data_IF_927417911454
#
_entry.id   IF_927417911454
#
_cell.length_a   1.000
_cell.length_b   1.000
_cell.length_c   1.000
_cell.angle_alpha   90.00
_cell.angle_beta   90.00
_cell.angle_gamma   90.00
#
_symmetry.space_group_name_H-M   'P 1'
#
loop_
_entity.id
_entity.type
_entity.pdbx_description
1 polymer ?
#
# COMPACT_ATOMS: atom_id res chain seq x y z
N UNK A 1 -7.35 -4.03 -40.92
CA UNK A 1 -8.42 -3.76 -40.21
C UNK A 1 -8.40 -2.35 -39.23
N UNK A 2 -9.07 -1.67 -38.98
CA UNK A 2 -9.29 -0.71 -37.86
C UNK A 2 -9.51 -1.29 -36.50
N UNK A 3 -10.30 -2.80 -36.85
CA UNK A 3 -10.27 -3.72 -35.47
C UNK A 3 -8.58 -4.26 -35.06
N UNK A 4 -8.26 -4.63 -36.00
CA UNK A 4 -6.27 -4.96 -35.40
C UNK A 4 -5.25 -3.67 -35.08
N UNK A 5 -6.21 -2.52 -34.98
CA UNK A 5 -5.24 -1.62 -34.84
C UNK A 5 -5.90 -1.27 -33.52
N UNK A 6 -7.11 -1.52 -33.14
CA UNK A 6 -7.92 -1.74 -31.69
C UNK A 6 -7.25 -2.35 -30.69
N UNK A 7 -7.06 -3.55 -31.42
CA UNK A 7 -6.49 -4.67 -30.71
C UNK A 7 -4.79 -4.74 -30.23
N UNK A 8 -4.24 -4.08 -31.21
CA UNK A 8 -2.88 -3.62 -31.33
C UNK A 8 -2.86 -2.78 -29.65
N UNK A 9 -3.61 -1.85 -29.71
CA UNK A 9 -3.67 -0.68 -28.48
C UNK A 9 -4.01 -1.41 -27.26
N UNK A 10 -4.67 -2.87 -27.31
CA UNK A 10 -5.25 -3.19 -26.28
C UNK A 10 -4.49 -4.39 -25.21
N UNK A 11 -3.04 -4.87 -26.11
CA UNK A 11 -2.03 -5.76 -25.50
C UNK A 11 -1.03 -4.36 -24.50
N UNK A 12 -1.03 -4.29 -23.29
CA UNK A 12 -0.26 -3.13 -22.47
C UNK A 12 1.12 -3.99 -22.89
N UNK A 13 2.12 -3.25 -22.88
CA UNK A 13 3.57 -3.88 -23.08
C UNK A 13 4.22 -4.57 -21.67
N UNK A 14 3.37 -4.43 -20.30
CA UNK A 14 3.13 -5.02 -19.09
C UNK A 14 3.56 -6.19 -18.84
N UNK A 15 3.86 -7.65 -18.62
CA UNK A 15 3.55 -8.59 -18.20
C UNK A 15 2.57 -9.07 -17.75
N UNK A 16 1.96 -10.11 -18.26
CA UNK A 16 0.32 -10.19 -17.37
C UNK A 16 0.47 -10.70 -15.97
N UNK A 17 2.07 -11.36 -16.19
CA UNK A 17 2.41 -11.78 -14.24
C UNK A 17 2.65 -10.29 -13.52
N UNK A 18 3.62 -9.48 -14.01
CA UNK A 18 4.08 -8.33 -13.15
C UNK A 18 2.63 -7.38 -13.18
N UNK A 19 1.87 -7.18 -13.99
CA UNK A 19 0.20 -6.32 -13.89
C UNK A 19 -0.48 -7.26 -12.68
N UNK A 20 -0.51 -8.35 -12.07
CA UNK A 20 -0.91 -9.10 -11.73
C UNK A 20 -0.90 -8.49 -10.54
N UNK A 21 0.65 -8.51 -10.58
CA UNK A 21 1.92 -8.84 -8.99
C UNK A 21 1.12 -7.35 -8.61
N UNK A 22 1.25 -5.98 -9.32
CA UNK A 22 1.32 -4.62 -9.13
C UNK A 22 -0.06 -4.32 -8.29
N UNK A 23 -1.10 -5.01 -9.45
CA UNK A 23 -2.53 -4.92 -9.07
C UNK A 23 -2.68 -5.28 -7.41
N UNK A 24 -2.02 -6.42 -7.34
CA UNK A 24 -2.56 -7.05 -5.66
C UNK A 24 -1.74 -6.32 -4.88
N UNK A 25 -0.41 -5.86 -4.95
CA UNK A 25 0.32 -5.28 -4.01
C UNK A 25 -0.21 -3.67 -3.90
N UNK A 26 -1.02 -3.11 -4.66
CA UNK A 26 -1.70 -2.21 -4.59
C UNK A 26 -2.83 -2.21 -4.18
N UNK A 27 -3.77 -3.03 -4.78
CA UNK A 27 -5.04 -3.77 -3.82
C UNK A 27 -4.91 -4.00 -2.31
N UNK A 28 -3.95 -4.76 -1.35
CA UNK A 28 -3.46 -4.82 -0.26
C UNK A 28 -3.03 -3.92 0.51
N UNK A 29 -2.16 -2.65 -0.07
CA UNK A 29 -2.50 -1.52 0.65
C UNK A 29 -3.57 -0.71 0.62
N UNK A 30 -3.69 -0.82 -0.54
CA UNK A 30 -5.23 0.27 -0.97
C UNK A 30 -6.51 -0.44 0.67
N UNK A 31 -6.65 -1.49 0.99
CA UNK A 31 -7.17 -2.23 1.86
C UNK A 31 -6.90 -1.80 3.49
N UNK A 32 -5.19 -2.39 3.58
CA UNK A 32 -4.41 -1.67 4.85
C UNK A 32 -4.76 0.14 5.60
N UNK A 33 -4.75 0.86 4.23
CA UNK A 33 -5.13 2.26 4.26
C UNK A 33 -6.47 2.71 4.72
N UNK A 34 -7.58 1.98 3.98
CA UNK A 34 -9.24 1.62 4.82
C UNK A 34 -8.95 1.25 5.83
N UNK A 35 -8.59 0.08 6.46
CA UNK A 35 -8.68 -0.04 8.02
C UNK A 35 -7.53 1.27 8.86
N UNK A 36 -6.86 1.11 8.31
CA UNK A 36 -6.10 1.86 9.36
C UNK A 36 -6.67 4.05 9.62
N UNK A 37 -7.83 3.72 8.04
CA UNK A 37 -8.21 5.40 8.50
C UNK A 37 -9.29 4.86 8.89
N UNK A 38 -10.07 4.00 8.79
CA UNK A 38 -11.84 3.67 9.16
C UNK A 38 -11.46 3.12 10.14
N UNK A 39 -10.96 2.11 10.96
CA UNK A 39 -10.77 1.17 12.38
C UNK A 39 -10.32 1.39 13.31
N UNK A 40 -9.08 2.44 12.59
CA UNK A 40 -7.98 2.39 13.86
C UNK A 40 -8.14 3.13 15.13
N UNK A 41 -9.11 3.94 15.46
CA UNK A 41 -9.64 4.40 16.66
C UNK A 41 -10.07 3.07 17.59
N UNK A 42 -11.05 2.46 16.89
CA UNK A 42 -11.64 1.33 17.63
C UNK A 42 -10.25 0.60 18.07
N UNK A 43 -9.73 -0.25 17.15
CA UNK A 43 -8.63 -0.97 17.32
C UNK A 43 -8.29 -0.04 18.72
N UNK A 44 -7.47 0.85 18.56
CA UNK A 44 -6.82 1.68 19.78
C UNK A 44 -7.60 1.78 21.02
N UNK A 45 -8.92 2.05 21.07
CA UNK A 45 -9.64 2.12 22.26
C UNK A 45 -10.35 0.66 22.74
N UNK A 46 -10.17 -0.12 21.85
CA UNK A 46 -10.43 -1.76 22.47
C UNK A 46 -8.61 -2.29 22.96
N UNK A 47 -7.82 -2.05 22.43
CA UNK A 47 -6.37 -2.33 23.49
C UNK A 47 -6.14 -1.09 24.66
N UNK A 48 -7.47 -0.70 24.99
CA UNK A 48 -6.85 0.05 26.58
C UNK A 48 -6.85 1.49 26.36
N UNK A 49 -6.76 2.37 25.10
CA UNK A 49 -6.62 3.45 24.91
C UNK A 49 -7.46 4.55 25.08
N UNK A 50 -7.04 5.64 25.81
CA UNK A 50 -9.02 6.77 26.27
C UNK A 50 -9.10 7.05 24.65
N UNK A 51 -10.27 7.72 24.09
CA UNK A 51 -10.33 7.93 22.90
C UNK A 51 -9.44 9.26 22.79
N UNK A 52 -9.51 10.33 24.07
CA UNK A 52 -8.50 11.07 23.05
C UNK A 52 -6.70 10.82 23.17
N UNK A 53 -6.19 9.76 23.32
CA UNK A 53 -5.24 9.20 23.67
C UNK A 53 -5.48 8.67 21.86
N UNK A 54 -6.34 7.80 21.20
CA UNK A 54 -6.37 7.20 20.12
C UNK A 54 -6.68 8.81 19.15
N UNK A 55 -7.34 9.13 19.22
CA UNK A 55 -6.94 10.24 18.20
C UNK A 55 -5.73 11.09 18.25
N UNK A 56 -5.36 11.36 19.14
CA UNK A 56 -3.86 12.00 18.93
C UNK A 56 -2.91 11.34 18.73
N UNK A 57 -2.83 9.67 18.49
CA UNK A 57 -2.05 8.88 17.83
C UNK A 57 -2.17 8.50 16.42
N UNK A 58 -3.80 8.72 16.07
CA UNK A 58 -3.97 8.86 15.00
C UNK A 58 -3.35 9.77 13.92
N UNK A 59 -3.82 10.72 14.50
CA UNK A 59 -3.43 12.30 14.14
C UNK A 59 -2.15 12.14 13.50
N UNK A 60 -0.97 11.68 14.30
CA UNK A 60 0.13 11.24 13.85
C UNK A 60 0.95 10.84 12.15
N UNK A 61 0.03 10.01 12.13
CA UNK A 61 -0.25 9.47 10.38
C UNK A 61 0.47 10.96 9.47
N UNK A 62 -1.10 11.83 9.65
CA UNK A 62 -0.71 13.07 8.57
C UNK A 62 0.77 14.08 8.79
N UNK A 63 1.31 14.01 9.32
CA UNK A 63 2.56 14.68 9.63
C UNK A 63 3.71 13.97 9.21
N UNK A 64 3.52 12.78 9.72
CA UNK A 64 4.57 11.67 9.42
C UNK A 64 4.70 11.37 7.81
N UNK A 65 3.26 11.27 7.04
CA UNK A 65 3.46 11.07 5.34
C UNK A 65 3.72 12.34 4.87
N UNK A 66 3.63 13.90 5.45
CA UNK A 66 4.47 14.79 5.01
C UNK A 66 5.51 14.98 5.34
N UNK A 67 6.37 14.39 6.15
CA UNK A 67 7.31 14.22 6.52
C UNK A 67 8.49 13.55 5.71
N UNK A 68 7.82 12.16 5.64
CA UNK A 68 8.51 11.24 4.49
C UNK A 68 8.89 11.54 3.10
N UNK A 69 7.50 12.08 2.64
CA UNK A 69 7.80 12.71 1.29
C UNK A 69 9.13 13.75 0.86
N UNK A 70 8.93 14.52 2.37
CA UNK A 70 9.72 15.70 2.11
C UNK A 70 11.25 14.98 1.99
N UNK A 71 11.51 13.79 2.90
CA UNK A 71 12.90 12.85 3.18
C UNK A 71 12.69 12.29 1.59
N UNK A 72 12.24 11.71 0.77
CA UNK A 72 12.46 11.09 -0.28
C UNK A 72 12.75 12.12 -1.40
N UNK A 73 12.53 13.65 -1.70
CA UNK A 73 13.32 14.76 -2.07
C UNK A 73 14.40 14.83 -2.07
N UNK A 74 15.26 14.65 -0.64
CA UNK A 74 16.45 14.19 -0.52
C UNK A 74 17.24 13.24 -0.49
N UNK A 75 16.31 11.95 -0.48
CA UNK A 75 16.99 10.37 -0.42
C UNK A 75 16.44 10.15 -1.54
N UNK A 76 17.09 10.40 -2.96
CA UNK A 76 17.29 9.88 -4.18
C UNK A 76 17.41 8.13 -4.34
N UNK A 77 16.35 7.89 -4.70
CA UNK A 77 16.75 6.75 -5.01
C UNK A 77 16.60 6.23 -6.22
N UNK A 78 17.98 5.61 -6.99
CA UNK A 78 17.83 4.98 -8.39
C UNK A 78 16.40 4.34 -8.88
N UNK A 79 15.90 3.71 -8.25
CA UNK A 79 14.28 2.55 -8.94
C UNK A 79 13.54 3.22 -8.19
N UNK A 80 12.26 3.45 -8.67
CA UNK A 80 10.98 3.39 -7.68
C UNK A 80 10.40 1.97 -6.91
N UNK A 81 11.09 1.39 -7.23
CA UNK A 81 11.08 -0.31 -6.69
C UNK A 81 11.45 -0.34 -5.36
N UNK A 82 12.64 0.65 -4.98
CA UNK A 82 13.20 0.63 -4.01
C UNK A 82 12.71 1.47 -2.44
N UNK A 83 12.26 2.33 -3.12
CA UNK A 83 11.14 3.19 -2.77
C UNK A 83 9.65 2.80 -2.06
N UNK A 84 9.09 1.69 -3.28
CA UNK A 84 8.54 0.52 -2.71
C UNK A 84 8.54 -0.16 -1.46
N UNK A 85 9.68 -0.78 -2.04
CA UNK A 85 9.76 -1.83 -0.61
C UNK A 85 10.16 -0.93 0.65
N UNK A 86 10.96 -0.12 0.94
CA UNK A 86 10.68 1.08 1.83
C UNK A 86 9.38 1.35 2.14
N UNK A 87 8.57 1.99 1.98
CA UNK A 87 7.04 1.99 1.63
C UNK A 87 6.70 0.71 2.45
N UNK A 88 6.26 -0.24 1.85
CA UNK A 88 5.81 -1.53 2.45
C UNK A 88 6.38 -2.16 3.49
N UNK A 89 7.19 -1.86 3.93
CA UNK A 89 8.39 -2.14 4.95
C UNK A 89 8.21 -1.48 6.13
N UNK A 90 8.10 -0.23 5.85
CA UNK A 90 7.51 1.01 7.17
C UNK A 90 6.39 0.61 7.20
N UNK A 91 5.20 0.35 6.40
CA UNK A 91 3.64 0.08 6.89
C UNK A 91 3.94 -1.28 7.73
N UNK A 92 4.30 -2.45 7.35
CA UNK A 92 4.64 -3.36 8.10
C UNK A 92 4.84 -3.26 9.54
N UNK A 93 5.89 -2.97 9.22
CA UNK A 93 6.17 -2.53 10.68
C UNK A 93 5.71 -1.60 11.97
N UNK A 94 5.32 -0.71 10.84
CA UNK A 94 4.32 0.01 12.37
C UNK A 94 3.08 -1.13 12.45
N UNK A 95 2.61 -1.37 11.68
CA UNK A 95 1.25 -2.06 12.08
C UNK A 95 1.59 -3.71 13.25
N UNK A 96 2.96 -4.18 12.85
CA UNK A 96 3.67 -4.97 13.70
C UNK A 96 3.90 -4.69 15.18
N UNK A 97 4.65 -3.68 15.20
CA UNK A 97 4.76 -2.32 16.35
C UNK A 97 3.45 -2.63 17.44
N UNK A 98 2.49 -2.04 16.69
CA UNK A 98 0.75 -2.53 17.05
C UNK A 98 0.32 -3.09 17.84
N UNK A 99 0.64 -4.41 16.72
CA UNK A 99 0.16 -5.93 17.27
C UNK A 99 1.03 -6.32 18.61
N UNK A 100 2.34 -5.71 18.55
CA UNK A 100 3.19 -6.40 20.26
C UNK A 100 2.48 -5.66 21.04
N UNK A 101 2.39 -4.51 21.16
CA UNK A 101 1.68 -3.71 22.42
C UNK A 101 1.06 -2.30 22.23
N UNK A 102 0.26 -1.85 22.66
CA UNK A 102 -0.42 -0.67 22.50
C UNK A 102 0.48 0.78 23.37
N UNK A 103 1.68 0.38 23.49
CA UNK A 103 2.40 1.25 24.53
C UNK A 103 3.62 2.14 23.34
N UNK A 104 3.28 1.07 22.25
CA UNK A 104 4.49 1.16 20.98
C UNK A 104 3.93 2.21 19.53
N UNK A 105 2.33 2.28 20.20
CA UNK A 105 0.90 2.79 19.12
C UNK A 105 1.70 4.08 18.59
N UNK A 106 1.76 5.28 19.20
CA UNK A 106 2.39 6.61 18.87
C UNK A 106 3.37 6.13 17.81
N UNK A 107 4.63 5.69 17.90
CA UNK A 107 5.64 5.02 17.28
C UNK A 107 5.44 4.49 15.88
N UNK A 108 4.44 3.55 16.28
CA UNK A 108 3.70 2.31 15.50
C UNK A 108 3.04 3.22 14.21
N UNK A 109 2.65 4.53 14.65
CA UNK A 109 1.84 5.43 13.34
C UNK A 109 2.80 6.37 12.80
N UNK A 110 3.87 6.69 13.49
CA UNK A 110 4.86 7.93 12.96
C UNK A 110 5.16 6.88 11.74
N UNK A 111 5.98 5.77 12.38
CA UNK A 111 6.47 5.03 11.75
C UNK A 111 5.59 4.12 9.83
N UNK A 112 4.48 3.69 9.99
CA UNK A 112 3.11 3.04 9.31
C UNK A 112 2.68 4.80 8.50
N UNK A 113 2.79 5.94 9.28
CA UNK A 113 2.21 7.08 8.43
C UNK A 113 3.55 7.61 7.34
N UNK A 114 5.10 7.25 7.87
CA UNK A 114 5.83 7.59 6.81
C UNK A 114 6.03 6.71 5.76
N UNK A 115 5.71 5.35 5.61
CA UNK A 115 5.74 3.97 4.72
C UNK A 115 4.51 4.56 3.76
N UNK A 116 3.30 5.12 4.72
CA UNK A 116 2.03 5.39 3.52
C UNK A 116 2.32 6.63 2.80
N UNK A 117 2.88 7.63 3.36
CA UNK A 117 3.84 8.83 2.35
C UNK A 117 4.41 8.16 1.25
N UNK A 118 5.90 7.59 1.40
CA UNK A 118 6.24 7.31 0.35
C UNK A 118 4.89 6.56 -0.72
N UNK A 119 4.48 5.59 -0.55
CA UNK A 119 3.25 4.80 -1.11
C UNK A 119 2.72 5.93 -2.21
N UNK A 120 2.12 6.85 -1.55
CA UNK A 120 1.63 8.17 -2.46
C UNK A 120 2.43 8.26 -3.58
N UNK A 121 3.46 7.99 -3.56
CA UNK A 121 5.19 8.92 -4.49
C UNK A 121 5.00 7.29 -5.41
N UNK A 122 5.61 6.30 -4.88
CA UNK A 122 5.52 4.60 -5.49
C UNK A 122 4.11 4.62 -6.82
N UNK A 123 2.94 4.83 -5.73
CA UNK A 123 1.74 4.51 -7.08
C UNK A 123 1.68 5.53 -8.15
N UNK A 124 2.17 6.36 -8.15
CA UNK A 124 2.58 7.05 -9.52
C UNK A 124 3.65 7.18 -10.27
N UNK A 125 4.91 6.72 -9.65
CA UNK A 125 6.33 6.71 -10.52
C UNK A 125 6.51 5.34 -10.52
N UNK A 126 6.13 4.59 -10.15
CA UNK A 126 6.75 2.75 -10.32
C UNK A 126 6.12 2.60 -11.70
N UNK A 127 4.53 2.87 -11.54
CA UNK A 127 3.89 2.09 -13.07
C UNK A 127 4.77 2.76 -13.94
N UNK A 128 5.18 4.29 -13.92
CA UNK A 128 5.39 5.17 -15.48
C UNK A 128 7.19 4.74 -15.62
N UNK A 129 8.08 3.63 -14.98
CA UNK A 129 8.67 3.10 -15.10
C UNK A 129 8.44 1.73 -16.25
N UNK A 130 7.84 1.12 -15.57
CA UNK A 130 7.14 0.16 -16.42
C UNK A 130 6.27 0.02 -17.45
N UNK A 131 5.33 0.87 -18.06
CA UNK A 131 5.14 1.11 -19.62
C UNK A 131 5.37 2.10 -20.19
N UNK A 132 5.17 2.35 -21.73
CA UNK A 132 5.10 3.46 -22.14
C UNK A 132 4.08 4.51 -21.28
N UNK A 133 4.57 5.50 -22.13
CA UNK A 133 3.67 7.10 -21.65
C UNK A 133 2.14 7.39 -21.97
N UNK A 134 2.07 6.21 -23.21
CA UNK A 134 0.97 6.45 -24.10
C UNK A 134 -0.15 5.23 -22.62
N UNK A 135 0.57 4.69 -22.65
CA UNK A 135 -0.13 3.13 -21.87
C UNK A 135 -0.58 3.47 -20.37
N UNK A 136 0.24 4.55 -19.55
CA UNK A 136 0.65 4.83 -18.00
C UNK A 136 -1.17 5.07 -17.97
N UNK A 137 -1.99 5.66 -18.60
CA UNK A 137 -3.32 6.29 -17.56
C UNK A 137 -3.97 5.13 -17.74
N UNK A 138 -4.32 4.25 -18.77
CA UNK A 138 -4.79 2.92 -19.32
C UNK A 138 -4.45 1.58 -17.71
N UNK A 139 -3.01 2.12 -17.75
CA UNK A 139 -2.28 0.94 -16.50
C UNK A 139 -3.24 0.92 -15.32
N UNK A 140 -2.98 2.93 -15.28
CA UNK A 140 -3.49 3.04 -13.58
C UNK A 140 -5.48 3.09 -13.70
N UNK A 141 -5.70 3.50 -14.92
CA UNK A 141 -7.40 3.14 -14.41
C UNK A 141 -7.75 1.79 -14.27
N UNK A 142 -6.84 0.81 -14.77
CA UNK A 142 -6.98 -0.57 -14.39
C UNK A 142 -6.68 -1.27 -13.29
N UNK A 143 -5.33 -0.79 -12.60
CA UNK A 143 -5.10 -0.69 -11.47
C UNK A 143 -6.10 -0.33 -10.01
N UNK A 144 -6.58 0.75 -10.49
CA UNK A 144 -7.72 1.59 -9.43
C UNK A 144 -8.85 0.80 -9.30
N UNK A 145 -9.31 -0.36 -9.84
CA UNK A 145 -10.73 -1.18 -10.15
C UNK A 145 -10.44 -2.02 -8.98
N UNK A 146 -9.96 -2.97 -9.11
CA UNK A 146 -9.61 -3.93 -7.76
C UNK A 146 -9.46 -3.05 -6.77
N UNK A 147 -8.49 -2.52 -6.74
CA UNK A 147 -7.99 -1.42 -5.53
C UNK A 147 -9.55 -0.92 -4.59
N UNK A 148 -10.22 -0.12 -6.05
CA UNK A 148 -11.35 0.54 -5.19
C UNK A 148 -12.54 -0.48 -4.61
N UNK A 149 -12.59 -1.61 -5.09
CA UNK A 149 -13.54 -2.05 -5.15
C UNK A 149 -13.38 -2.98 -3.52
N UNK A 150 -11.76 -3.36 -3.31
CA UNK A 150 -11.58 -3.86 -1.88
C UNK A 150 -12.06 -3.13 -1.07
N UNK A 151 -11.74 -1.64 -1.55
CA UNK A 151 -11.61 -0.72 -0.11
C UNK A 151 -12.73 -0.21 0.10
N UNK A 152 -13.86 -0.24 -0.96
CA UNK A 152 -15.74 -0.46 -0.58
C UNK A 152 -15.46 -1.55 -0.03
N UNK A 153 -15.65 -3.16 0.23
CA UNK A 153 -16.11 -3.70 0.97
C UNK A 153 -14.70 -3.78 2.02
N UNK A 154 -13.78 -3.04 2.38
CA UNK A 154 -13.11 -3.21 3.71
C UNK A 154 -14.01 -2.92 5.07
N UNK A 155 -14.67 -1.67 4.62
CA UNK A 155 -15.33 -1.45 6.06
C UNK A 155 -16.56 -1.94 6.78
N UNK A 156 -17.14 -2.84 5.48
CA UNK A 156 -18.33 -3.77 5.81
C UNK A 156 -17.60 -5.29 6.54
N UNK A 157 -16.08 -5.62 5.84
CA UNK A 157 -15.75 -6.93 6.05
C UNK A 157 -15.09 -6.94 7.70
N UNK A 158 -14.61 -5.69 7.77
CA UNK A 158 -13.67 -5.10 8.96
C UNK A 158 -14.43 -5.21 10.10
N UNK A 159 -15.92 -3.92 9.83
CA UNK A 159 -17.14 -4.12 10.61
C UNK A 159 -17.23 -5.44 11.44
N UNK A 160 -17.93 -6.31 10.23
CA UNK A 160 -18.63 -7.79 10.89
C UNK A 160 -17.08 -8.23 11.69
N UNK A 161 -16.18 -8.03 11.13
CA UNK A 161 -14.56 -9.16 11.72
C UNK A 161 -14.45 -8.68 13.45
N UNK A 162 -14.35 -7.12 13.70
CA UNK A 162 -14.61 -6.37 14.60
C UNK A 162 -15.71 -6.63 15.59
N UNK A 163 -17.16 -6.91 15.31
CA UNK A 163 -18.57 -7.13 15.60
C UNK A 163 -18.30 -9.03 16.11
N UNK A 164 -17.87 -9.73 15.28
CA UNK A 164 -18.22 -10.96 15.67
C UNK A 164 -16.89 -11.62 16.51
N UNK A 165 -15.59 -10.80 16.25
CA UNK A 165 -14.19 -11.20 16.57
C UNK A 165 -13.22 -10.32 17.52
N UNK A 166 -13.48 -8.93 17.53
CA UNK A 166 -12.83 -7.91 17.91
C UNK A 166 -11.90 -7.49 16.96
N UNK A 167 -11.43 -6.19 17.29
CA UNK A 167 -10.46 -5.24 16.14
C UNK A 167 -9.34 -6.11 16.54
N UNK A 168 -8.82 -6.73 17.27
CA UNK A 168 -7.26 -7.31 16.88
C UNK A 168 -7.65 -8.30 16.02
N UNK A 169 -8.60 -9.09 16.22
CA UNK A 169 -8.53 -9.73 14.52
C UNK A 169 -8.13 -9.33 13.24
N UNK A 170 -8.94 -8.21 13.26
CA UNK A 170 -8.74 -7.22 12.03
C UNK A 170 -7.49 -6.62 12.21
N UNK A 171 -6.36 -6.03 13.12
CA UNK A 171 -5.00 -5.73 13.11
C UNK A 171 -4.28 -7.06 12.80
N UNK A 172 -4.81 -8.19 13.56
CA UNK A 172 -3.71 -9.15 12.88
C UNK A 172 -3.80 -10.29 11.18
N UNK A 173 -4.84 -9.59 10.96
CA UNK A 173 -5.48 -9.75 9.36
C UNK A 173 -4.96 -8.94 8.60
N UNK A 174 -4.60 -7.45 8.87
CA UNK A 174 -3.54 -6.47 7.87
C UNK A 174 -2.33 -6.65 8.42
N UNK A 175 -1.93 -7.42 9.51
CA UNK A 175 0.10 -7.54 9.63
C UNK A 175 -0.02 -8.86 8.31
N UNK A 176 -0.85 -9.51 8.75
CA UNK A 176 -0.75 -11.40 7.49
C UNK A 176 -0.62 -10.05 6.10
N UNK A 177 -1.65 -9.53 5.80
CA UNK A 177 -1.48 -9.09 4.65
C UNK A 177 -0.30 -8.32 4.22
N UNK A 178 0.32 -7.26 5.04
CA UNK A 178 1.24 -6.16 5.04
C UNK A 178 2.59 -7.48 5.23
N UNK A 179 2.81 -8.37 5.69
CA UNK A 179 3.72 -9.49 5.15
C UNK A 179 3.71 -10.03 4.25
N UNK A 180 2.93 -10.56 3.20
CA UNK A 180 2.55 -11.18 2.20
C UNK A 180 2.98 -9.93 1.41
N UNK A 181 2.35 -8.48 0.77
CA UNK A 181 2.51 -7.55 0.68
C UNK A 181 4.06 -7.08 0.75
N UNK A 182 5.10 -7.52 1.50
CA UNK A 182 6.26 -6.89 1.25
C UNK A 182 6.96 -8.02 0.39
N UNK A 183 6.27 -9.49 1.02
CA UNK A 183 7.09 -10.74 0.12
C UNK A 183 6.59 -10.45 -1.86
N UNK A 184 5.37 -9.52 -1.56
CA UNK A 184 5.22 -9.77 -3.41
C UNK A 184 5.74 -8.60 -3.93
N UNK A 185 6.15 -7.50 -2.99
CA UNK A 185 6.94 -6.49 -3.49
C UNK A 185 8.88 -6.98 -4.02
N UNK A 186 8.82 -8.02 -3.20
CA UNK A 186 10.16 -8.68 -3.15
C UNK A 186 10.25 -9.06 -4.48
N UNK A 187 9.25 -9.92 -5.14
CA UNK A 187 9.22 -10.82 -6.10
C UNK A 187 9.04 -9.83 -7.46
N UNK A 188 8.30 -8.87 -7.34
CA UNK A 188 8.62 -7.55 -8.10
C UNK A 188 10.03 -6.97 -8.67
N UNK A 189 10.57 -6.99 -7.40
CA UNK A 189 11.68 -6.33 -7.13
C UNK A 189 12.67 -7.77 -7.88
N UNK A 190 12.54 -9.04 -8.16
CA UNK A 190 13.14 -9.71 -8.58
C UNK A 190 12.85 -10.08 -9.77
N UNK A 191 11.50 -9.87 -10.64
CA UNK A 191 11.37 -9.63 -12.14
C UNK A 191 12.32 -8.36 -12.66
N UNK A 192 12.22 -7.15 -12.13
CA UNK A 192 12.96 -6.15 -12.54
C UNK A 192 14.09 -6.51 -12.52
N UNK A 193 14.97 -6.92 -11.70
CA UNK A 193 16.22 -7.03 -11.67
C UNK A 193 16.74 -8.05 -12.81
N UNK A 194 15.82 -9.25 -12.83
CA UNK A 194 15.99 -9.98 -14.09
C UNK A 194 15.98 -9.82 -15.35
N UNK A 195 15.42 -8.40 -15.77
CA UNK A 195 15.20 -8.09 -17.18
C UNK A 195 13.89 -8.34 -17.54
N UNK A 196 13.21 -9.40 -16.98
CA UNK A 196 11.67 -9.83 -17.73
C UNK A 196 10.52 -8.72 -17.73
N UNK A 197 11.12 -7.05 -16.97
CA UNK A 197 10.46 -5.78 -17.55
C UNK A 197 11.27 -5.14 -17.72
N UNK A 198 11.48 -4.61 -18.75
CA UNK A 198 12.17 -3.75 -19.67
C UNK A 198 11.83 -2.31 -18.45
N UNK A 199 12.72 -1.37 -18.09
CA UNK A 199 12.07 -0.31 -17.29
C UNK A 199 12.70 0.47 -18.30
N UNK A 200 11.80 1.45 -18.08
CA UNK A 200 12.49 2.78 -19.43
C UNK A 200 12.73 3.64 -17.99
N UNK A 201 14.40 3.25 -18.08
CA UNK A 201 14.96 4.51 -17.47
C UNK A 201 16.02 5.63 -18.60
#
# INVERSE_FOLDING_TARGET
>A
SALQQKNKTNSMSLPKSTYHLISIIFMITSIIMTVMTVQLIDILQENGLALASAIAISALIGPSQVASRMLDLVIKFDHPIKSLLVSVVLLVVGIVLLCISPKYAALAMIIYGAGNGLRSIVRGTLPLTLVKKEEYAYLMGKLARPSLIAQAMTPLIAGYMIDAFGANTVLYSIALLALLNVIFSMILMKEIRQGKVMTQS
#
